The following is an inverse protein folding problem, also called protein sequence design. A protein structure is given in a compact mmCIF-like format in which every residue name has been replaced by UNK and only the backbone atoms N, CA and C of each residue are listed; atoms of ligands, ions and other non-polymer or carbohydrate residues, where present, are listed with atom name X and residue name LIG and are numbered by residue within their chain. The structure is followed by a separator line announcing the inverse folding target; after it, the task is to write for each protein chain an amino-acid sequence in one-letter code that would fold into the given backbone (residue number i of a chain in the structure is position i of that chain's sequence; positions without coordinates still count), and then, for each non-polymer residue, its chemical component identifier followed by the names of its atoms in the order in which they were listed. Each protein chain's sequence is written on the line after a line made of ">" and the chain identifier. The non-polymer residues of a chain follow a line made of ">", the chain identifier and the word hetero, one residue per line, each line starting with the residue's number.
data_IF_168279281922
#
_entry.id   IF_168279281922
#
_cell.length_a   1.000
_cell.length_b   1.000
_cell.length_c   1.000
_cell.angle_alpha   90.00
_cell.angle_beta   90.00
_cell.angle_gamma   90.00
#
_symmetry.space_group_name_H-M   'P 1'
#
loop_
_entity.id
_entity.type
_entity.pdbx_description
1 polymer ?
#
# COMPACT_ATOMS: atom_id res chain seq x y z
N UNK A 1 12.17 12.42 17.15
CA UNK A 1 13.34 11.90 16.57
C UNK A 1 13.70 13.18 16.12
N UNK A 2 14.92 14.53 16.39
CA UNK A 2 15.51 15.33 15.19
C UNK A 2 16.05 14.90 13.81
N UNK A 3 15.93 14.61 13.06
CA UNK A 3 15.50 13.78 11.94
C UNK A 3 17.24 14.74 10.97
N UNK A 4 17.08 16.13 11.25
CA UNK A 4 17.98 16.85 10.46
C UNK A 4 17.74 17.43 9.12
N UNK A 5 16.47 17.19 8.87
CA UNK A 5 16.30 17.43 7.50
C UNK A 5 16.58 18.52 6.71
N UNK A 6 16.85 19.71 7.70
CA UNK A 6 17.08 20.90 7.20
C UNK A 6 18.62 20.74 6.47
N UNK A 7 19.70 20.27 7.34
CA UNK A 7 20.91 19.94 6.68
C UNK A 7 21.29 19.10 5.61
N UNK A 8 19.94 17.70 5.62
CA UNK A 8 19.95 16.72 4.77
C UNK A 8 19.41 17.88 3.35
N UNK A 9 18.19 18.79 3.45
CA UNK A 9 18.09 20.07 1.96
C UNK A 9 19.31 20.70 2.18
N UNK A 10 20.04 21.01 2.57
CA UNK A 10 21.17 22.21 2.15
C UNK A 10 22.10 21.28 1.19
N UNK A 11 21.93 20.36 1.55
CA UNK A 11 23.37 18.81 1.35
C UNK A 11 22.43 19.32 -0.20
N UNK A 12 21.62 18.25 -0.59
CA UNK A 12 20.67 17.87 -1.55
C UNK A 12 20.97 19.17 -2.59
N UNK A 13 20.53 20.63 -1.87
CA UNK A 13 20.47 21.86 -2.90
C UNK A 13 22.39 21.40 -3.43
N UNK A 14 23.09 21.64 -2.74
CA UNK A 14 24.59 21.80 -3.00
C UNK A 14 24.48 20.77 -4.40
N UNK A 15 24.18 19.57 -3.91
CA UNK A 15 24.89 18.85 -4.68
C UNK A 15 24.19 18.74 -6.24
N UNK A 16 22.48 18.70 -6.28
CA UNK A 16 21.69 19.61 -7.23
C UNK A 16 22.55 20.60 -8.14
N UNK A 17 23.63 21.63 -7.52
CA UNK A 17 24.42 22.08 -8.45
C UNK A 17 25.22 21.03 -9.53
N UNK A 18 25.89 20.36 -8.71
CA UNK A 18 26.59 19.46 -9.70
C UNK A 18 25.98 18.49 -10.55
N UNK A 19 25.01 17.84 -9.84
CA UNK A 19 23.87 16.50 -10.74
C UNK A 19 22.61 16.85 -10.63
N UNK A 20 22.36 17.69 -11.42
CA UNK A 20 20.33 18.12 -11.29
C UNK A 20 19.92 16.37 -11.78
N UNK A 21 20.23 15.77 -11.94
CA UNK A 21 19.90 14.23 -13.05
C UNK A 21 20.15 13.20 -11.83
N UNK A 22 20.54 13.25 -10.63
CA UNK A 22 21.27 12.42 -9.27
C UNK A 22 19.61 11.69 -8.64
N UNK A 23 19.23 10.74 -8.88
CA UNK A 23 18.58 9.82 -8.43
C UNK A 23 17.87 9.95 -7.22
N UNK A 24 19.03 9.73 -6.19
CA UNK A 24 19.24 9.89 -4.94
C UNK A 24 18.60 11.06 -4.13
N UNK A 25 19.22 12.28 -4.91
CA UNK A 25 19.08 13.67 -4.50
C UNK A 25 17.39 14.04 -4.74
N UNK A 26 17.30 13.88 -6.13
CA UNK A 26 15.55 14.01 -6.46
C UNK A 26 14.55 13.00 -5.67
N UNK A 27 15.26 12.03 -5.01
CA UNK A 27 14.45 11.22 -4.12
C UNK A 27 14.19 11.60 -2.82
N UNK A 28 15.39 11.84 -2.59
CA UNK A 28 15.51 12.76 -1.13
C UNK A 28 14.41 14.23 -1.09
N UNK A 29 14.91 14.97 -2.26
CA UNK A 29 14.41 16.41 -1.78
C UNK A 29 12.57 16.42 -2.40
N UNK A 30 12.25 15.37 -2.95
CA UNK A 30 10.89 15.26 -3.05
C UNK A 30 10.32 14.25 -1.19
N UNK A 31 10.99 13.67 -0.51
CA UNK A 31 11.01 13.15 0.65
C UNK A 31 10.71 14.05 1.41
N UNK A 32 11.69 15.05 1.20
CA UNK A 32 11.64 16.45 2.07
C UNK A 32 10.63 17.08 1.77
N UNK A 33 10.50 17.58 0.85
CA UNK A 33 9.84 18.73 0.29
C UNK A 33 8.03 18.58 0.34
N UNK A 34 7.86 17.07 -0.06
CA UNK A 34 6.65 16.61 -0.26
C UNK A 34 6.22 15.95 1.05
N UNK A 35 7.09 14.98 2.19
CA UNK A 35 6.33 13.99 2.67
C UNK A 35 6.40 14.92 4.25
N UNK A 36 7.18 15.59 4.11
CA UNK A 36 8.21 16.29 5.45
C UNK A 36 7.21 17.89 5.39
N UNK A 37 7.46 18.30 4.67
CA UNK A 37 7.14 19.94 4.45
C UNK A 37 5.69 19.93 4.53
N UNK A 38 5.10 18.91 3.47
CA UNK A 38 3.94 18.66 2.75
C UNK A 38 3.92 19.99 1.57
N UNK A 39 4.83 20.66 0.98
CA UNK A 39 4.98 21.61 -0.33
C UNK A 39 4.72 20.80 -1.49
N UNK A 40 3.64 21.82 -2.35
CA UNK A 40 3.11 21.18 -3.63
C UNK A 40 4.07 21.18 -4.31
N UNK A 41 5.46 21.80 -4.24
CA UNK A 41 6.50 21.92 -5.45
C UNK A 41 7.26 20.30 -5.29
N UNK A 42 6.96 19.39 -4.21
CA UNK A 42 7.53 17.96 -4.06
C UNK A 42 6.69 16.78 -5.40
N UNK A 43 5.63 18.11 -6.30
CA UNK A 43 4.79 17.07 -6.97
C UNK A 43 6.34 17.55 -8.56
N UNK A 44 6.34 18.72 -8.99
CA UNK A 44 7.07 18.68 -9.80
C UNK A 44 8.45 17.75 -9.97
N UNK A 45 9.17 17.99 -8.46
CA UNK A 45 10.31 17.37 -8.35
C UNK A 45 10.28 15.61 -8.64
N UNK A 46 8.96 15.42 -8.00
CA UNK A 46 8.76 14.00 -8.08
C UNK A 46 8.41 13.38 -9.67
N UNK A 47 7.81 14.24 -10.77
CA UNK A 47 7.80 14.30 -11.85
C UNK A 47 9.17 13.68 -12.74
N UNK A 48 10.22 14.87 -12.00
CA UNK A 48 11.48 14.90 -12.74
C UNK A 48 12.55 13.79 -12.18
N UNK A 49 12.28 13.06 -10.85
CA UNK A 49 12.70 11.78 -10.19
C UNK A 49 12.23 11.02 -11.28
N UNK A 50 10.83 10.74 -11.60
CA UNK A 50 10.43 9.58 -12.42
C UNK A 50 10.77 9.64 -13.91
N UNK A 51 10.68 10.98 -14.54
CA UNK A 51 11.25 11.04 -15.61
C UNK A 51 12.93 10.60 -15.93
N UNK A 52 13.26 11.13 -14.54
CA UNK A 52 15.24 10.59 -14.30
C UNK A 52 15.16 9.13 -14.49
N UNK A 53 14.23 8.27 -13.62
CA UNK A 53 14.16 6.99 -13.61
C UNK A 53 14.03 6.21 -14.81
N UNK A 54 13.32 6.74 -15.51
CA UNK A 54 13.01 6.21 -16.60
C UNK A 54 13.67 6.01 -17.57
N UNK A 55 14.23 7.21 -18.26
CA UNK A 55 15.72 7.32 -18.62
C UNK A 55 17.49 6.55 -18.47
N UNK A 56 17.52 6.66 -17.13
CA UNK A 56 18.36 5.95 -16.43
C UNK A 56 18.84 4.50 -16.40
N UNK A 57 17.58 4.50 -15.76
CA UNK A 57 17.17 2.69 -15.04
C UNK A 57 16.18 1.90 -15.74
N UNK A 58 15.74 2.38 -17.27
CA UNK A 58 15.13 1.18 -18.11
C UNK A 58 15.07 0.18 -18.39
N UNK A 59 15.86 -0.57 -17.66
CA UNK A 59 16.22 -2.24 -17.32
C UNK A 59 16.08 -2.85 -16.44
N UNK A 60 15.98 -1.69 -14.89
CA UNK A 60 15.80 -2.33 -13.98
C UNK A 60 14.60 -2.06 -13.34
N UNK A 61 13.65 -3.61 -13.58
CA UNK A 61 12.58 -3.88 -13.33
C UNK A 61 12.54 -3.68 -11.36
N UNK A 62 13.37 -4.19 -10.53
CA UNK A 62 13.30 -3.98 -9.64
C UNK A 62 13.26 -2.81 -8.50
N UNK A 63 13.72 -2.35 -9.52
CA UNK A 63 13.55 -0.39 -8.76
C UNK A 63 12.35 -0.41 -9.37
N UNK A 64 11.82 0.05 -10.20
CA UNK A 64 10.61 0.11 -10.37
C UNK A 64 9.79 0.06 -9.07
N UNK A 65 10.15 -1.13 -9.06
CA UNK A 65 8.88 -1.92 -8.27
C UNK A 65 8.90 -1.40 -6.92
N UNK A 66 10.23 -1.33 -6.40
CA UNK A 66 10.70 -0.29 -5.08
C UNK A 66 10.00 0.50 -5.16
N UNK A 67 10.17 1.56 -5.73
CA UNK A 67 10.04 3.28 -5.66
C UNK A 67 8.50 2.83 -5.84
N UNK A 68 7.97 2.66 -7.05
CA UNK A 68 6.61 2.09 -7.39
C UNK A 68 5.45 1.69 -6.04
N UNK A 69 6.25 1.01 -5.37
CA UNK A 69 5.60 0.37 -3.76
C UNK A 69 5.44 1.86 -3.10
N UNK A 70 6.90 2.44 -2.58
CA UNK A 70 6.85 3.43 -1.96
C UNK A 70 6.15 4.64 -1.92
N UNK A 71 5.56 5.07 -3.45
CA UNK A 71 5.13 5.99 -4.10
C UNK A 71 3.76 5.58 -3.93
N UNK A 72 2.65 4.42 -4.01
CA UNK A 72 1.77 3.41 -3.50
C UNK A 72 1.22 3.86 -2.22
N UNK A 73 2.67 3.74 -1.10
CA UNK A 73 1.90 3.63 0.08
C UNK A 73 2.33 4.97 0.82
N UNK A 74 2.55 5.87 0.43
CA UNK A 74 2.49 7.47 0.97
C UNK A 74 1.55 8.26 -0.34
N UNK A 75 0.77 7.73 -0.48
CA UNK A 75 -0.30 8.47 -2.17
C UNK A 75 -1.21 8.99 -1.33
N UNK A 76 -2.08 8.64 -0.18
CA UNK A 76 -3.13 9.34 0.82
C UNK A 76 -3.95 10.21 0.04
N UNK A 77 -4.51 9.51 -1.16
CA UNK A 77 -5.25 10.26 -2.05
C UNK A 77 -4.84 11.22 -3.09
N UNK A 78 -3.29 11.27 -3.23
CA UNK A 78 -2.95 12.20 -4.17
C UNK A 78 -2.52 11.78 -5.57
N UNK A 79 -3.58 11.99 -6.19
CA UNK A 79 -4.06 11.15 -7.91
C UNK A 79 -2.48 11.52 -8.51
N UNK A 80 -1.61 13.09 -7.98
CA UNK A 80 -0.17 13.09 -8.98
C UNK A 80 0.73 11.90 -8.39
N UNK A 81 0.92 11.28 -6.90
CA UNK A 81 2.14 10.29 -6.79
C UNK A 81 1.29 8.84 -7.10
N UNK A 82 -0.20 8.39 -7.32
CA UNK A 82 -0.88 7.33 -8.34
C UNK A 82 -0.32 7.43 -9.35
N UNK A 83 -0.60 8.47 -9.87
CA UNK A 83 0.01 8.66 -11.58
C UNK A 83 1.38 8.11 -11.71
N UNK A 84 2.17 8.62 -11.36
CA UNK A 84 3.78 8.76 -10.74
C UNK A 84 4.22 7.08 -10.43
N UNK A 85 3.33 6.49 -9.42
CA UNK A 85 3.69 4.97 -9.54
C UNK A 85 3.06 4.20 -10.58
N UNK A 86 2.07 4.81 -10.87
CA UNK A 86 1.94 3.65 -12.33
C UNK A 86 2.47 3.85 -13.60
N UNK A 87 3.07 4.89 -13.85
CA UNK A 87 4.01 5.26 -14.66
C UNK A 87 5.14 4.14 -14.25
N UNK A 88 6.02 3.97 -13.18
CA UNK A 88 7.13 2.73 -12.85
C UNK A 88 6.32 1.60 -13.16
N UNK A 89 5.27 0.94 -12.50
CA UNK A 89 4.63 0.19 -12.34
C UNK A 89 4.48 -0.49 -14.13
N UNK A 90 3.98 0.52 -14.82
CA UNK A 90 3.93 0.53 -16.63
C UNK A 90 5.20 -0.49 -16.67
N UNK A 91 6.07 0.45 -16.57
CA UNK A 91 7.46 0.04 -17.36
C UNK A 91 8.12 -1.26 -16.63
N UNK A 92 8.33 -1.14 -15.32
CA UNK A 92 8.11 -2.85 -15.06
C UNK A 92 7.29 -3.58 -15.63
N UNK A 93 6.19 -3.21 -15.75
CA UNK A 93 5.48 -4.69 -16.60
C UNK A 93 5.79 -4.86 -17.88
N UNK A 94 6.40 -3.82 -18.91
CA UNK A 94 6.80 -3.32 -20.22
C UNK A 94 8.19 -4.57 -20.00
N UNK A 95 8.78 -4.76 -19.22
CA UNK A 95 10.29 -5.50 -18.98
C UNK A 95 9.73 -6.61 -18.56
N UNK A 96 9.20 -7.30 -17.99
CA UNK A 96 8.50 -8.02 -16.86
C UNK A 96 7.37 -8.81 -16.77
N UNK A 97 6.33 -9.63 -17.04
CA UNK A 97 4.91 -9.73 -16.34
C UNK A 97 5.42 -10.61 -15.05
N UNK A 98 4.90 -9.58 -13.51
CA UNK A 98 5.11 -10.65 -13.10
C UNK A 98 3.88 -10.17 -11.90
N UNK A 99 3.80 -10.89 -10.79
CA UNK A 99 2.81 -11.09 -9.80
C UNK A 99 2.50 -9.59 -8.81
N UNK A 100 3.63 -9.55 -8.39
CA UNK A 100 4.37 -8.21 -7.70
C UNK A 100 3.74 -6.64 -8.36
N UNK A 101 3.98 -7.10 -9.88
CA UNK A 101 3.49 -5.58 -10.43
C UNK A 101 2.15 -5.51 -10.81
N UNK A 102 1.36 -6.73 -11.11
CA UNK A 102 0.00 -6.37 -11.37
C UNK A 102 -0.60 -6.36 -10.15
N UNK A 103 0.01 -6.82 -8.71
CA UNK A 103 -1.08 -6.53 -7.81
C UNK A 103 -1.53 -5.06 -7.46
N UNK A 104 0.22 -4.75 -7.24
CA UNK A 104 0.88 -3.13 -7.56
C UNK A 104 0.09 -1.96 -7.86
N UNK A 105 -0.29 -2.70 -9.61
CA UNK A 105 -0.95 -1.77 -10.57
C UNK A 105 -2.40 -2.20 -9.88
N UNK A 106 -3.47 -3.23 -10.07
CA UNK A 106 -3.99 -3.46 -9.07
C UNK A 106 -4.76 -3.01 -8.08
N UNK A 107 -4.10 -2.43 -7.20
CA UNK A 107 -4.43 -2.08 -5.80
C UNK A 107 -4.35 -0.26 -6.41
N UNK A 108 -3.02 0.23 -7.46
CA UNK A 108 -3.65 1.99 -7.61
C UNK A 108 -4.72 1.93 -8.25
N UNK A 109 -5.34 1.01 -9.20
CA UNK A 109 -6.09 1.19 -9.64
C UNK A 109 -7.82 1.21 -9.07
N UNK A 110 -7.69 0.21 -8.04
CA UNK A 110 -8.38 0.19 -6.82
C UNK A 110 -8.60 1.65 -6.31
N UNK A 111 -8.07 2.25 -6.37
CA UNK A 111 -7.98 3.70 -5.16
C UNK A 111 -8.65 4.62 -5.97
N UNK A 112 -8.17 4.95 -7.63
CA UNK A 112 -9.19 5.75 -8.41
C UNK A 112 -10.29 5.36 -8.82
N UNK A 113 -11.02 4.20 -8.31
CA UNK A 113 -12.23 4.32 -8.64
C UNK A 113 -12.09 2.86 -9.92
N UNK A 114 -11.25 2.40 -10.75
CA UNK A 114 -11.05 1.82 -11.53
C UNK A 114 -11.23 0.22 -11.24
N UNK A 115 -12.40 -0.41 -10.65
CA UNK A 115 -12.43 -1.39 -9.50
C UNK A 115 -12.31 -2.78 -10.84
N UNK A 116 -13.26 -2.42 -12.46
CA UNK A 116 -12.99 -2.95 -13.42
C UNK A 116 -11.89 -3.92 -13.72
N UNK A 117 -10.94 -2.79 -14.49
CA UNK A 117 -9.49 -3.29 -14.38
C UNK A 117 -8.41 -3.66 -13.26
N UNK A 118 -8.69 -2.89 -11.85
CA UNK A 118 -8.12 -3.61 -10.80
C UNK A 118 -8.61 -5.19 -10.64
N UNK A 119 -9.88 -5.64 -10.74
CA UNK A 119 -10.52 -7.13 -10.55
C UNK A 119 -9.62 -7.52 -11.55
N UNK A 120 -9.56 -7.37 -12.99
CA UNK A 120 -9.06 -7.96 -13.78
C UNK A 120 -7.48 -8.14 -13.98
N UNK A 121 -6.67 -7.25 -13.25
CA UNK A 121 -5.10 -7.75 -12.41
C UNK A 121 -5.48 -8.18 -11.53
N UNK A 122 -6.23 -8.46 -10.66
CA UNK A 122 -5.88 -9.22 -9.44
C UNK A 122 -6.04 -10.61 -9.93
N UNK A 123 -6.92 -11.22 -11.13
CA UNK A 123 -7.50 -11.97 -11.49
C UNK A 123 -6.34 -12.94 -12.36
N UNK A 124 -5.20 -12.24 -13.19
CA UNK A 124 -4.70 -12.23 -13.57
C UNK A 124 -3.78 -13.08 -12.70
N UNK A 125 -3.24 -12.06 -11.73
CA UNK A 125 -1.74 -12.24 -10.71
C UNK A 125 -2.91 -13.68 -10.32
N UNK A 126 -3.88 -14.09 -9.45
CA UNK A 126 -4.08 -15.26 -9.16
C UNK A 126 -3.93 -16.53 -10.28
N UNK A 127 -4.14 -16.56 -11.29
CA UNK A 127 -3.90 -17.20 -12.39
C UNK A 127 -2.40 -17.21 -13.00
N UNK A 128 -1.51 -16.75 -12.69
CA UNK A 128 -0.36 -16.18 -12.41
C UNK A 128 0.51 -17.07 -11.06
N UNK A 129 0.12 -17.26 -10.30
CA UNK A 129 0.40 -18.23 -9.09
C UNK A 129 0.32 -19.33 -9.22
N UNK A 130 -1.63 -19.45 -9.58
CA UNK A 130 -1.64 -21.08 -10.05
C UNK A 130 -1.04 -21.64 -10.82
N UNK A 131 -0.23 -21.14 -11.47
CA UNK A 131 0.89 -21.88 -12.72
C UNK A 131 2.28 -22.45 -12.06
N UNK A 132 2.83 -22.25 -10.57
CA UNK A 132 4.07 -22.23 -9.76
C UNK A 132 3.91 -23.10 -9.23
N UNK A 133 3.36 -24.80 -9.52
CA UNK A 133 4.02 -25.61 -9.01
C UNK A 133 5.98 -25.88 -9.86
N UNK A 134 6.24 -24.61 -10.67
CA UNK A 134 7.90 -24.86 -11.07
C UNK A 134 8.32 -23.80 -10.42
N UNK A 135 8.35 -23.36 -9.36
CA UNK A 135 9.46 -22.46 -8.49
C UNK A 135 9.27 -22.60 -7.55
N UNK A 136 9.51 -23.87 -6.88
CA UNK A 136 10.19 -24.79 -5.70
C UNK A 136 11.57 -23.56 -5.71
N UNK A 137 11.85 -22.35 -5.65
CA UNK A 137 12.81 -21.46 -5.27
C UNK A 137 12.90 -21.51 -3.65
N UNK A 138 14.06 -21.46 -2.91
CA UNK A 138 13.94 -21.57 -1.15
C UNK A 138 13.88 -20.68 -0.47
N UNK A 139 13.20 -19.19 -1.20
CA UNK A 139 12.46 -18.48 0.32
C UNK A 139 10.86 -18.16 0.13
N UNK A 140 10.61 -17.88 1.24
CA UNK A 140 9.19 -18.09 1.93
C UNK A 140 8.31 -16.80 0.95
N UNK A 141 8.68 -16.12 0.16
CA UNK A 141 7.70 -14.66 -0.40
C UNK A 141 7.26 -15.10 -1.46
N UNK A 142 7.70 -16.29 -2.35
CA UNK A 142 7.02 -17.01 -3.61
C UNK A 142 5.48 -17.12 -3.22
N UNK A 143 5.37 -17.91 -1.76
CA UNK A 143 4.14 -18.52 -1.54
C UNK A 143 3.28 -17.97 -0.86
N UNK A 144 3.90 -16.27 -0.56
CA UNK A 144 2.87 -15.38 0.07
C UNK A 144 2.08 -14.08 -1.14
N UNK A 145 2.63 -14.38 -2.09
CA UNK A 145 2.32 -13.71 -3.81
C UNK A 145 0.85 -14.28 -4.23
N UNK A 146 0.84 -15.75 -3.54
CA UNK A 146 -0.87 -16.51 -3.89
C UNK A 146 -2.00 -15.82 -3.36
N UNK A 147 -1.40 -15.74 -1.67
CA UNK A 147 -2.27 -15.50 -0.93
C UNK A 147 -2.75 -14.28 -1.10
N UNK A 148 -1.26 -13.04 -1.47
CA UNK A 148 -2.16 -11.76 -1.64
C UNK A 148 -2.83 -11.37 -2.85
N UNK A 149 -2.56 -12.66 -3.84
CA UNK A 149 -3.27 -11.93 -4.81
C UNK A 149 -5.00 -12.64 -4.68
N UNK A 150 -4.78 -13.58 -4.16
CA UNK A 150 -6.45 -13.88 -3.54
C UNK A 150 -7.11 -12.26 -2.60
N UNK A 151 -6.12 -11.97 -1.47
CA UNK A 151 -6.84 -11.36 -0.63
C UNK A 151 -7.25 -9.58 -1.97
N UNK A 152 -6.01 -9.36 -2.78
CA UNK A 152 -6.51 -8.47 -3.47
C UNK A 152 -7.52 -8.30 -4.52
N UNK A 153 -7.47 -9.62 -5.23
CA UNK A 153 -9.00 -9.93 -5.42
C UNK A 153 -10.47 -9.72 -5.11
N UNK A 154 -10.34 -10.33 -3.87
CA UNK A 154 -11.27 -10.14 -2.73
C UNK A 154 -11.28 -8.42 -2.45
N UNK A 155 -10.29 -7.85 -2.28
CA UNK A 155 -10.79 -6.35 -1.85
C UNK A 155 -11.21 -5.89 -3.25
N UNK A 156 -10.88 -6.32 -4.77
CA UNK A 156 -11.78 -5.81 -5.77
C UNK A 156 -12.97 -6.06 -5.62
N UNK A 157 -13.49 -7.29 -5.11
CA UNK A 157 -14.83 -7.78 -5.31
C UNK A 157 -15.69 -7.33 -4.44
N UNK A 158 -15.16 -6.91 -3.15
CA UNK A 158 -15.59 -5.75 -1.84
C UNK A 158 -15.78 -4.28 -2.64
N UNK A 159 -15.24 -4.16 -3.23
CA UNK A 159 -15.31 -2.44 -3.83
C UNK A 159 -16.67 -2.52 -4.82
N UNK A 160 -16.71 -3.64 -5.63
CA UNK A 160 -18.36 -3.68 -5.96
C UNK A 160 -19.56 -3.21 -5.35
N UNK A 161 -20.77 -3.28 -6.21
CA UNK A 161 -22.07 -3.33 -6.05
C UNK A 161 -22.19 -4.93 -5.76
N UNK A 162 -22.68 -5.71 -4.27
CA UNK A 162 -22.58 -6.89 -3.74
C UNK A 162 -24.28 -6.76 -3.55
N UNK A 163 -24.73 -8.10 -3.70
CA UNK A 163 -25.80 -8.67 -3.28
C UNK A 163 -25.47 -9.83 -2.38
N UNK A 164 -26.41 -10.41 -1.38
CA UNK A 164 -26.05 -11.11 -0.62
C UNK A 164 -26.03 -12.90 -0.70
N UNK A 165 -25.64 -12.63 -2.33
CA UNK A 165 -25.18 -13.69 -2.77
C UNK A 165 -24.02 -14.07 -3.05
N UNK A 166 -23.33 -12.43 -3.38
CA UNK A 166 -21.88 -12.30 -3.70
C UNK A 166 -21.61 -11.72 -2.54
N UNK A 167 -21.76 -11.26 -1.66
CA UNK A 167 -21.07 -11.23 0.08
C UNK A 167 -20.44 -12.80 0.84
N UNK A 168 -21.82 -13.66 0.42
CA UNK A 168 -21.59 -15.17 1.11
C UNK A 168 -20.38 -16.36 0.05
N UNK A 169 -20.32 -15.46 -0.71
CA UNK A 169 -19.54 -16.01 -1.88
C UNK A 169 -18.29 -15.65 -1.15
N UNK A 170 -17.84 -14.31 -1.26
CA UNK A 170 -16.21 -13.40 -0.73
C UNK A 170 -16.49 -14.46 0.69
N UNK A 171 -17.25 -14.68 1.66
CA UNK A 171 -16.95 -15.48 3.37
C UNK A 171 -16.46 -16.44 2.93
N UNK A 172 -16.79 -17.53 1.65
CA UNK A 172 -16.53 -18.57 1.87
C UNK A 172 -15.32 -18.50 0.89
N UNK A 173 -14.94 -17.44 0.22
CA UNK A 173 -13.70 -17.49 -0.14
C UNK A 173 -12.58 -17.07 0.79
N UNK A 174 -12.48 -16.31 2.02
CA UNK A 174 -11.74 -16.13 3.14
C UNK A 174 -11.81 -17.06 4.26
N UNK A 175 -13.02 -17.74 4.03
CA UNK A 175 -13.03 -19.36 5.03
C UNK A 175 -12.19 -20.10 4.74
N UNK A 176 -12.26 -20.41 2.92
CA UNK A 176 -11.51 -21.28 2.13
C UNK A 176 -9.90 -20.79 2.47
N UNK A 177 -9.72 -19.67 2.18
CA UNK A 177 -8.51 -19.19 2.41
C UNK A 177 -7.33 -19.40 3.81
N UNK A 178 -8.29 -18.75 4.86
CA UNK A 178 -7.77 -19.14 6.09
C UNK A 178 -7.70 -21.08 7.00
N UNK A 179 -8.44 -21.50 5.67
CA UNK A 179 -8.27 -23.05 5.93
C UNK A 179 -7.55 -23.69 5.47
N UNK A 180 -6.71 -23.48 4.30
CA UNK A 180 -6.35 -24.11 3.45
C UNK A 180 -4.24 -23.26 3.79
N UNK A 181 -4.38 -21.95 4.21
CA UNK A 181 -3.77 -20.94 4.51
C UNK A 181 -3.44 -20.74 5.91
N UNK A 182 -2.93 -20.85 7.21
CA UNK A 182 -3.61 -20.61 8.53
C UNK A 182 -2.92 -19.31 8.53
N UNK A 183 -1.77 -19.19 8.16
CA UNK A 183 -0.76 -18.24 8.39
C UNK A 183 -1.55 -16.70 7.57
N UNK A 184 -2.22 -16.93 6.83
CA UNK A 184 -2.83 -15.64 6.19
C UNK A 184 -3.63 -14.27 7.71
N UNK A 185 -3.21 -15.72 8.71
CA UNK A 185 -4.26 -14.59 10.14
C UNK A 185 -2.99 -13.20 10.10
N UNK A 186 -2.00 -13.90 10.12
CA UNK A 186 -0.91 -13.41 10.18
C UNK A 186 -0.83 -11.34 9.00
N UNK A 187 -1.47 -11.25 8.24
CA UNK A 187 -1.84 -10.47 7.37
C UNK A 187 -2.38 -9.36 7.71
N UNK A 188 -2.46 -8.78 8.24
CA UNK A 188 -3.56 -7.21 8.42
C UNK A 188 -4.03 -7.14 7.30
N UNK A 189 -4.14 -6.83 6.07
CA UNK A 189 -4.86 -6.68 5.15
C UNK A 189 -6.10 -7.83 4.73
N UNK A 190 -6.05 -9.45 5.55
CA UNK A 190 -6.83 -10.32 5.88
C UNK A 190 -7.93 -9.85 6.63
N UNK A 191 -7.37 -9.42 7.47
CA UNK A 191 -8.47 -8.79 9.24
C UNK A 191 -9.49 -7.71 8.57
N UNK A 192 -8.47 -6.70 7.62
CA UNK A 192 -8.98 -5.60 7.00
C UNK A 192 -10.51 -5.90 6.31
N UNK A 193 -10.39 -7.04 5.20
CA UNK A 193 -10.99 -7.41 4.21
C UNK A 193 -12.57 -8.05 5.32
N UNK A 194 -12.25 -8.84 6.17
CA UNK A 194 -13.46 -9.71 7.22
C UNK A 194 -14.19 -8.24 7.62
N UNK A 195 -13.23 -6.66 8.07
CA UNK A 195 -13.97 -5.64 8.45
C UNK A 195 -14.90 -5.10 7.54
N UNK A 196 -14.01 -5.00 5.96
CA UNK A 196 -15.13 -4.70 5.15
C UNK A 196 -16.53 -5.58 4.54
N UNK A 197 -16.10 -6.72 4.53
CA UNK A 197 -17.29 -7.96 4.35
C UNK A 197 -18.55 -7.53 5.56
N UNK A 198 -18.01 -7.15 6.80
CA UNK A 198 -18.90 -7.10 7.99
C UNK A 198 -19.70 -5.57 8.22
N UNK A 199 -18.64 -5.11 7.49
CA UNK A 199 -19.66 -3.73 7.11
C UNK A 199 -20.08 -3.78 5.68
N UNK A 200 -20.15 -4.63 4.87
CA UNK A 200 -21.30 -4.61 3.39
C UNK A 200 -22.44 -5.56 4.17
N UNK A 201 -21.94 -6.27 5.02
CA UNK A 201 -23.33 -7.14 5.23
C UNK A 201 -24.17 -6.71 6.54
N UNK A 202 -23.99 -5.27 6.49
CA UNK A 202 -24.68 -4.44 7.59
C UNK A 202 -24.26 -4.95 8.87
N UNK A 203 -23.60 -5.91 9.46
CA UNK A 203 -23.06 -6.20 10.98
C UNK A 203 -22.83 -5.16 11.69
N UNK A 204 -23.35 -5.54 13.12
CA UNK A 204 -22.87 -3.53 14.21
C UNK A 204 -21.65 -3.68 13.83
N UNK A 205 -21.45 -2.42 14.49
CA UNK A 205 -19.75 -1.17 14.23
C UNK A 205 -18.88 -2.03 15.29
N UNK A 206 -19.52 -2.79 16.24
CA UNK A 206 -18.20 -3.34 17.42
C UNK A 206 -18.05 -4.44 16.57
N UNK A 207 -18.32 -5.56 15.31
CA UNK A 207 -18.09 -6.41 15.57
C UNK A 207 -17.12 -5.92 14.04
N UNK A 208 -17.67 -4.46 13.35
CA UNK A 208 -16.71 -4.09 12.22
C UNK A 208 -15.07 -3.58 13.14
N UNK A 209 -15.41 -2.94 14.07
CA UNK A 209 -14.18 -2.28 14.62
C UNK A 209 -13.31 -3.77 15.44
N UNK A 210 -13.75 -4.48 15.76
CA UNK A 210 -13.11 -5.83 16.60
C UNK A 210 -12.36 -6.53 15.23
N UNK A 211 -12.89 -6.44 14.09
CA UNK A 211 -11.83 -6.83 13.24
C UNK A 211 -10.87 -5.64 12.56
N UNK A 212 -11.33 -4.67 12.60
CA UNK A 212 -9.98 -3.18 12.39
C UNK A 212 -9.03 -3.43 13.55
N UNK A 213 -9.56 -3.31 14.57
CA UNK A 213 -8.39 -3.43 15.68
C UNK A 213 -7.54 -4.54 15.57
N UNK A 214 -8.04 -5.99 15.61
CA UNK A 214 -6.96 -7.09 14.97
C UNK A 214 -5.81 -6.73 13.43
N UNK A 215 -6.97 -6.18 13.06
CA UNK A 215 -5.83 -5.71 11.47
C UNK A 215 -5.05 -4.83 11.87
N UNK A 216 -4.78 -4.13 12.84
CA UNK A 216 -4.12 -2.92 13.60
C UNK A 216 -3.00 -3.42 14.44
N UNK A 217 -3.28 -4.17 15.32
CA UNK A 217 -2.40 -5.19 16.63
C UNK A 217 -1.51 -5.92 15.09
N UNK A 218 -2.15 -6.47 14.38
CA UNK A 218 -1.08 -7.75 13.58
C UNK A 218 -0.31 -6.80 12.32
N UNK A 219 -0.64 -5.57 11.73
CA UNK A 219 -0.21 -4.49 11.42
C UNK A 219 1.40 -3.90 11.98
N UNK A 220 1.07 -3.16 13.05
CA UNK A 220 1.95 -2.97 14.57
C UNK A 220 2.35 -3.97 14.97
N UNK A 221 2.39 -5.08 14.74
CA UNK A 221 3.28 -6.34 15.61
C UNK A 221 4.86 -6.29 14.84
N UNK A 222 4.92 -5.83 13.74
CA UNK A 222 6.15 -6.62 12.54
C UNK A 222 6.76 -4.97 12.34
N UNK A 223 6.16 -3.82 13.12
CA UNK A 223 6.46 -2.65 12.90
C UNK A 223 7.01 -1.48 14.00
N UNK A 224 7.68 -2.50 15.17
CA UNK A 224 7.71 -1.95 15.99
C UNK A 224 8.69 -0.68 16.92
N UNK A 225 10.09 -1.01 15.41
CA UNK A 225 11.08 -0.14 15.66
C UNK A 225 11.88 0.13 14.23
N UNK A 226 11.65 0.59 13.18
CA UNK A 226 12.02 0.92 12.43
C UNK A 226 12.73 2.40 11.58
N UNK A 227 13.94 1.82 11.69
CA UNK A 227 14.68 3.71 11.06
C UNK A 227 13.92 4.19 9.93
N UNK A 228 13.90 5.50 9.61
CA UNK A 228 13.15 5.84 8.84
C UNK A 228 13.98 5.68 7.33
N UNK A 229 12.89 4.91 6.59
CA UNK A 229 13.68 4.19 5.42
C UNK A 229 12.59 4.23 4.12
N UNK A 230 12.63 3.72 2.78
CA UNK A 230 11.75 3.61 1.92
C UNK A 230 11.28 2.18 2.51
N UNK A 231 12.07 1.41 2.87
CA UNK A 231 11.31 -0.28 2.99
C UNK A 231 10.37 -0.02 4.38
N UNK A 232 10.75 0.97 5.80
CA UNK A 232 9.88 1.41 6.54
C UNK A 232 8.86 2.02 5.97
N UNK A 233 8.69 2.68 4.97
CA UNK A 233 7.50 3.57 4.75
C UNK A 233 6.71 2.60 3.39
N UNK A 234 6.89 1.58 2.89
CA UNK A 234 6.61 0.51 2.44
C UNK A 234 6.18 -0.18 3.35
N UNK A 235 6.47 -0.70 4.42
CA UNK A 235 6.01 -1.87 5.75
C UNK A 235 5.21 -0.64 6.08
N UNK A 236 5.44 -0.12 6.68
CA UNK A 236 4.03 0.93 7.44
C UNK A 236 2.83 1.42 6.28
N UNK A 237 3.45 1.22 5.35
CA UNK A 237 2.35 1.96 4.06
C UNK A 237 1.11 2.76 4.71
N UNK A 238 1.34 3.78 5.27
CA UNK A 238 0.69 5.23 5.63
C UNK A 238 -1.26 5.26 4.48
N UNK A 239 -0.71 4.97 3.86
CA UNK A 239 -2.21 4.91 2.51
C UNK A 239 -3.55 4.20 2.65
N UNK A 240 -2.60 2.77 3.60
CA UNK A 240 -3.99 1.76 3.92
C UNK A 240 -4.07 2.00 5.48
N UNK A 241 -3.53 2.56 6.24
CA UNK A 241 -3.82 3.00 7.80
C UNK A 241 -4.41 3.99 7.78
N UNK A 242 -4.14 5.11 7.31
CA UNK A 242 -5.25 6.08 6.67
C UNK A 242 -6.98 5.50 6.32
N UNK A 243 -7.01 4.69 5.92
CA UNK A 243 -8.37 3.94 5.43
C UNK A 243 -8.83 3.23 6.32
N UNK A 244 -7.97 2.66 7.10
CA UNK A 244 -8.43 1.54 8.44
C UNK A 244 -8.76 2.69 9.17
N UNK A 245 -8.25 3.73 9.37
CA UNK A 245 -8.71 4.50 10.77
C UNK A 245 -9.63 5.36 9.89
N UNK A 246 -9.71 5.55 8.79
CA UNK A 246 -10.90 6.62 8.61
C UNK A 246 -12.17 5.68 8.81
N UNK A 247 -12.31 3.97 8.36
CA UNK A 247 -13.62 3.48 9.07
C UNK A 247 -13.31 3.01 10.29
N UNK A 248 -12.53 3.23 11.48
CA UNK A 248 -12.43 3.09 12.79
C UNK A 248 -13.07 4.47 13.41
N UNK A 249 -12.91 5.44 12.23
CA UNK A 249 -13.96 6.86 13.25
C UNK A 249 -15.18 7.06 12.53
N UNK A 250 -15.19 6.19 11.39
CA UNK A 250 -17.27 5.63 11.30
C UNK A 250 -17.82 4.98 12.05
N UNK A 251 -17.31 4.42 13.07
CA UNK A 251 -18.03 3.07 13.97
C UNK A 251 -17.59 4.21 15.59
N UNK A 252 -17.37 5.29 15.52
CA UNK A 252 -16.55 5.88 16.47
C UNK A 252 -18.24 6.31 17.79
N UNK A 253 -19.61 6.62 16.85
CA UNK A 253 -20.32 6.58 17.34
C UNK A 253 -21.23 5.72 18.55
N UNK A 254 -20.78 4.87 17.50
CA UNK A 254 -21.29 3.52 18.06
C UNK A 254 -20.60 2.75 19.06
N UNK A 255 -19.31 2.70 18.72
CA UNK A 255 -18.12 1.94 19.98
C UNK A 255 -17.50 3.18 20.67
N UNK A 256 -17.29 3.92 20.81
CA UNK A 256 -16.64 5.08 21.58
C UNK A 256 -15.82 5.76 21.81
N UNK A 257 -15.03 5.57 23.24
CA UNK A 257 -13.19 6.12 23.39
C UNK A 257 -12.34 5.19 22.29
N UNK A 258 -13.14 3.71 22.68
CA UNK A 258 -11.65 2.50 22.07
C UNK A 258 -11.54 3.03 20.78
N UNK A 259 -12.19 3.66 19.58
CA UNK A 259 -12.28 3.55 18.55
C UNK A 259 -11.45 4.85 18.10
N UNK A 260 -11.79 5.87 18.87
CA UNK A 260 -11.06 7.37 19.02
C UNK A 260 -9.40 6.69 19.28
N UNK A 261 -9.12 5.93 20.20
CA UNK A 261 -7.99 5.85 20.54
C UNK A 261 -7.21 5.05 19.68
N UNK A 262 -7.60 4.24 19.05
CA UNK A 262 -7.00 3.21 18.10
C UNK A 262 -6.76 4.16 16.79
N UNK A 263 -7.84 5.25 16.16
CA UNK A 263 -7.35 6.14 15.04
C UNK A 263 -6.91 7.21 15.66
N UNK A 264 -6.25 7.66 16.40
CA UNK A 264 -5.30 8.55 17.04
C UNK A 264 -3.99 7.82 16.78
N UNK A 265 -3.68 6.88 17.80
CA UNK A 265 -2.72 5.63 17.54
C UNK A 265 -2.23 6.16 15.72
N UNK A 266 -3.11 5.34 15.40
CA UNK A 266 -2.66 4.80 14.02
C UNK A 266 -2.11 6.60 12.95
N UNK A 267 -3.39 7.32 13.20
CA UNK A 267 -2.98 9.07 12.74
C UNK A 267 -1.99 9.70 13.42
N UNK A 268 -1.36 9.34 14.38
CA UNK A 268 -0.15 10.17 14.52
C UNK A 268 0.90 9.27 14.59
N UNK A 269 0.72 8.11 13.99
CA UNK A 269 1.88 6.98 13.83
C UNK A 269 2.20 7.66 12.60
N UNK A 270 1.12 7.64 11.27
CA UNK A 270 1.51 8.39 9.68
C UNK A 270 1.82 9.56 10.23
N UNK A 271 1.14 10.92 10.65
CA UNK A 271 1.89 12.21 11.02
C UNK A 271 3.22 12.22 11.45
N UNK A 272 3.49 11.04 12.36
CA UNK A 272 5.40 10.98 12.77
C UNK A 272 5.95 10.81 11.37
N UNK A 273 5.65 10.15 10.32
CA UNK A 273 6.68 9.42 9.34
C UNK A 273 6.40 10.84 8.35
N UNK A 274 5.31 11.22 8.28
CA UNK A 274 4.60 11.83 7.12
C UNK A 274 3.78 12.81 7.70
N UNK A 275 4.63 14.06 8.17
CA UNK A 275 4.00 15.32 9.27
C UNK A 275 3.66 16.04 8.13
N UNK A 276 3.92 16.22 6.27
CA UNK A 276 3.14 17.05 5.27
C UNK A 276 2.01 16.38 4.80
N UNK A 277 1.54 15.43 5.98
CA UNK A 277 0.42 14.86 5.09
C UNK A 277 -0.89 15.05 6.45
#
# INVERSE_FOLDING_TARGET
>A
MNRHWETMAEICQKAALIQSDCLPILLLDFVYSYLILGDIQGEQILAEFVDAMLLTEASNQSQFLQIGSLLASIALDRKNITTQAKRLVDAALGIRQNSQALLLKSSLLLTEGDIRQASQLALRAVESGSNIENEKGLNNEDNQNGERAVLTMIRCQLAEQQNDKQLKEINQQLEFLQQTHSDVKEQSLFHFLLALLAKRENKPDEQVFSHLNIAVDVHFAYNQYTIFSEENLISLNPSILVEIAELILKSADSVGIPAIRVADRILSIVHQNCPGK
#
